data_IF_761060623422
#
_entry.id   IF_761060623422
#
_cell.length_a   1.000
_cell.length_b   1.000
_cell.length_c   1.000
_cell.angle_alpha   90.00
_cell.angle_beta   90.00
_cell.angle_gamma   90.00
#
_symmetry.space_group_name_H-M   'P 1'
#
loop_
_entity.id
_entity.type
_entity.pdbx_description
1 polymer ?
#
# COMPACT_ATOMS: atom_id res chain seq x y z
N UNK A 1 28.74 6.92 4.55
CA UNK A 1 29.52 7.85 4.31
C UNK A 1 31.27 8.14 3.76
N UNK A 2 31.47 6.57 3.00
CA UNK A 2 32.39 6.38 2.19
C UNK A 2 32.12 7.17 0.70
N UNK A 3 31.04 7.64 0.18
CA UNK A 3 30.98 8.51 -0.68
C UNK A 3 31.34 9.03 -0.44
N UNK A 4 31.25 10.22 0.44
CA UNK A 4 31.92 11.45 0.89
C UNK A 4 33.06 11.87 1.07
N UNK A 5 33.31 10.90 1.64
CA UNK A 5 35.33 10.69 1.25
C UNK A 5 35.88 10.29 -0.33
N UNK A 6 35.35 9.60 -0.98
CA UNK A 6 35.48 9.19 -2.05
C UNK A 6 35.19 10.35 -3.21
N UNK A 7 34.31 10.87 -3.36
CA UNK A 7 33.10 11.85 -4.16
C UNK A 7 33.12 12.62 -3.68
N UNK A 8 33.80 14.24 -2.86
CA UNK A 8 33.49 15.47 -2.14
C UNK A 8 33.04 16.80 -2.97
N UNK A 9 33.23 16.50 -4.15
CA UNK A 9 32.43 17.17 -5.14
C UNK A 9 31.67 16.70 -5.62
N UNK A 10 30.98 16.00 -6.00
CA UNK A 10 29.73 15.26 -6.65
C UNK A 10 28.97 15.87 -5.87
N UNK A 11 27.55 16.39 -5.80
CA UNK A 11 26.40 17.06 -5.83
C UNK A 11 25.14 15.99 -5.12
N UNK A 12 24.83 16.13 -3.98
CA UNK A 12 23.93 15.00 -3.32
C UNK A 12 22.89 14.38 -4.01
N UNK A 13 22.07 15.46 -4.78
CA UNK A 13 20.86 14.68 -5.29
C UNK A 13 21.56 13.92 -6.80
N UNK A 14 22.77 13.80 -7.49
CA UNK A 14 23.30 13.12 -8.37
C UNK A 14 23.74 12.18 -7.64
N UNK A 15 24.24 11.73 -6.06
CA UNK A 15 24.21 10.75 -5.86
C UNK A 15 22.84 9.85 -5.39
N UNK A 16 21.99 10.76 -4.86
CA UNK A 16 20.40 9.65 -4.67
C UNK A 16 19.83 9.19 -5.60
N UNK A 17 20.34 10.23 -7.38
CA UNK A 17 19.80 9.91 -8.10
C UNK A 17 19.92 8.41 -9.14
N UNK A 18 21.44 7.84 -8.51
CA UNK A 18 21.99 6.31 -8.64
C UNK A 18 20.46 5.19 -7.81
N UNK A 19 20.25 5.59 -7.04
CA UNK A 19 19.48 5.10 -6.27
C UNK A 19 17.81 5.04 -6.34
N UNK A 20 16.93 6.51 -6.85
CA UNK A 20 15.97 6.99 -6.50
C UNK A 20 15.88 7.61 -8.61
N UNK A 21 14.59 7.85 -8.51
CA UNK A 21 14.28 8.42 -10.08
C UNK A 21 14.32 9.71 -9.80
N UNK A 22 15.76 10.56 -10.64
CA UNK A 22 15.78 12.16 -10.41
C UNK A 22 15.01 12.72 -9.57
N UNK A 23 13.66 13.08 -9.95
CA UNK A 23 12.91 13.90 -9.59
C UNK A 23 12.78 13.84 -8.07
N UNK A 24 12.63 12.36 -7.63
CA UNK A 24 12.68 12.32 -6.32
C UNK A 24 13.90 12.07 -5.10
N UNK A 25 15.31 12.68 -6.27
CA UNK A 25 16.43 12.36 -5.51
C UNK A 25 16.28 14.41 -5.12
N UNK A 26 16.01 15.05 -6.19
CA UNK A 26 15.42 16.61 -6.17
C UNK A 26 14.88 17.01 -4.68
N UNK A 27 13.60 16.30 -5.50
CA UNK A 27 12.72 16.37 -3.85
C UNK A 27 12.75 16.25 -2.30
N UNK A 28 14.26 15.09 -2.60
CA UNK A 28 14.18 14.70 -0.99
C UNK A 28 15.22 15.95 -0.62
N UNK A 29 16.45 16.36 -1.60
CA UNK A 29 17.26 17.65 -1.13
C UNK A 29 16.68 18.82 -0.66
N UNK A 30 15.77 18.65 -1.41
CA UNK A 30 14.91 20.73 -1.43
C UNK A 30 13.93 20.26 0.03
N UNK A 31 12.90 19.44 0.39
CA UNK A 31 12.47 19.14 1.68
C UNK A 31 13.07 19.17 2.58
N UNK A 32 14.54 18.42 2.87
CA UNK A 32 15.36 19.04 3.71
C UNK A 32 15.75 19.68 3.87
N UNK A 33 15.71 21.07 3.16
CA UNK A 33 16.93 22.25 2.94
C UNK A 33 18.66 21.78 2.78
N UNK A 34 19.01 20.73 2.08
CA UNK A 34 20.45 20.39 1.94
C UNK A 34 20.78 20.58 0.30
N UNK A 35 21.28 21.24 -0.36
CA UNK A 35 21.70 21.51 -1.16
C UNK A 35 23.20 21.93 -1.36
N UNK A 36 24.42 21.14 -2.73
CA UNK A 36 25.65 21.52 -2.69
C UNK A 36 26.08 20.13 -2.78
N UNK A 37 27.80 20.47 -2.51
CA UNK A 37 28.56 19.14 -2.55
C UNK A 37 28.72 18.48 -1.36
N UNK A 38 28.75 16.80 -1.38
CA UNK A 38 28.66 16.27 -0.30
C UNK A 38 29.81 16.63 0.64
N UNK A 39 31.15 17.08 0.04
CA UNK A 39 32.54 17.50 1.31
C UNK A 39 31.74 18.74 1.86
N UNK A 40 31.41 19.15 1.46
CA UNK A 40 30.81 20.76 2.07
C UNK A 40 29.61 20.17 3.27
N UNK A 41 29.19 18.90 3.32
CA UNK A 41 27.83 18.85 4.09
C UNK A 41 28.58 18.08 5.57
N UNK A 42 27.77 18.63 6.70
CA UNK A 42 27.96 18.29 7.80
C UNK A 42 27.25 16.86 7.80
N UNK A 43 27.57 15.88 8.64
CA UNK A 43 27.29 15.17 8.86
C UNK A 43 25.94 14.81 9.68
N UNK A 44 25.52 15.93 9.91
CA UNK A 44 23.81 16.66 10.48
C UNK A 44 23.36 16.56 9.49
N UNK A 45 23.67 17.56 8.61
CA UNK A 45 22.83 17.20 6.76
C UNK A 45 22.80 16.03 6.54
N UNK A 46 23.82 15.01 6.11
CA UNK A 46 23.64 13.71 5.57
C UNK A 46 22.75 13.23 6.91
N UNK A 47 22.82 13.01 8.02
CA UNK A 47 21.68 12.22 8.80
C UNK A 47 19.98 12.61 8.40
N UNK A 48 19.99 14.09 8.42
CA UNK A 48 18.63 14.31 7.92
C UNK A 48 18.07 13.96 6.64
N UNK A 49 18.82 14.09 5.54
CA UNK A 49 18.41 13.11 4.63
C UNK A 49 18.23 11.67 4.68
N UNK A 50 19.31 11.01 5.13
CA UNK A 50 19.32 9.55 5.30
C UNK A 50 17.66 9.23 6.54
N UNK A 51 17.27 9.68 6.92
CA UNK A 51 16.12 9.81 8.16
C UNK A 51 14.85 10.18 7.20
N UNK A 52 15.15 11.01 6.26
CA UNK A 52 13.96 11.23 5.12
C UNK A 52 13.85 9.98 4.64
N UNK A 53 14.74 9.69 3.86
CA UNK A 53 14.37 8.13 2.70
C UNK A 53 14.15 7.44 3.52
N UNK A 54 14.97 6.57 4.65
CA UNK A 54 14.80 5.88 5.28
C UNK A 54 13.26 5.60 6.24
N UNK A 55 12.67 6.85 6.30
CA UNK A 55 11.38 7.08 7.26
C UNK A 55 10.86 8.14 6.43
N UNK A 56 10.25 8.24 5.75
CA UNK A 56 9.20 9.06 5.43
C UNK A 56 8.12 9.15 5.79
N UNK A 57 7.45 9.72 6.42
CA UNK A 57 5.96 10.21 6.63
C UNK A 57 5.41 10.73 5.73
N UNK A 58 4.12 9.73 5.00
CA UNK A 58 3.25 10.83 4.22
C UNK A 58 2.21 10.50 5.30
N UNK A 59 1.05 11.49 5.07
CA UNK A 59 0.25 11.90 5.47
C UNK A 59 -1.08 12.03 4.43
N UNK A 60 -1.94 10.73 4.17
CA UNK A 60 -2.77 10.95 3.25
C UNK A 60 -4.17 11.70 3.50
N UNK A 61 -4.43 12.09 2.36
CA UNK A 61 -5.74 13.09 2.88
C UNK A 61 -7.20 12.76 2.84
N UNK A 62 -6.85 10.95 2.23
CA UNK A 62 -8.05 10.26 1.91
C UNK A 62 -7.76 9.42 1.12
N UNK A 63 -8.54 8.50 0.76
CA UNK A 63 -8.77 7.23 -0.65
C UNK A 63 -9.77 8.36 -1.82
N UNK A 64 -9.50 7.53 -2.81
CA UNK A 64 -10.12 7.75 -3.97
C UNK A 64 -11.81 7.37 -4.48
N UNK A 65 -11.85 6.66 -3.32
CA UNK A 65 -13.36 6.64 -3.37
C UNK A 65 -13.82 5.20 -4.37
N UNK A 66 -15.48 4.59 -4.36
CA UNK A 66 -15.18 3.49 -4.57
C UNK A 66 -15.35 3.60 -6.46
N UNK A 67 -14.95 4.51 -6.71
CA UNK A 67 -15.29 4.54 -8.03
C UNK A 67 -13.76 4.53 -8.96
N UNK A 68 -12.92 4.06 -7.72
CA UNK A 68 -11.39 3.41 -8.24
C UNK A 68 -11.26 2.58 -7.57
N UNK A 69 -11.54 2.08 -5.77
CA UNK A 69 -11.71 0.77 -5.39
C UNK A 69 -12.14 -0.27 -6.41
N UNK A 70 -10.82 -1.21 -6.00
CA UNK A 70 -11.02 -2.75 -6.65
C UNK A 70 -12.07 -3.66 -6.25
N UNK A 71 -12.24 -3.31 -5.08
CA UNK A 71 -12.49 -3.85 -3.70
C UNK A 71 -13.78 -3.08 -2.64
N UNK A 72 -14.95 -3.91 -2.00
CA UNK A 72 -15.36 -3.26 -0.96
C UNK A 72 -14.85 -4.06 0.08
N UNK A 73 -14.50 -3.19 1.62
CA UNK A 73 -14.56 -3.49 2.75
C UNK A 73 -15.67 -3.57 3.29
N UNK A 74 -16.26 -4.84 4.05
CA UNK A 74 -17.29 -4.70 4.92
C UNK A 74 -18.46 -5.83 3.56
N UNK A 75 -19.67 -5.59 4.38
CA UNK A 75 -20.78 -6.36 3.74
C UNK A 75 -21.81 -6.71 4.36
N UNK A 76 -22.26 -7.79 3.78
CA UNK A 76 -23.25 -8.41 4.89
C UNK A 76 -22.38 -9.19 5.98
N UNK A 77 -23.22 -9.28 7.40
CA UNK A 77 -22.55 -9.77 8.43
C UNK A 77 -22.67 -11.03 8.06
N UNK A 78 -20.97 -12.11 7.95
CA UNK A 78 -20.96 -13.02 7.90
C UNK A 78 -21.78 -14.22 9.50
N UNK A 79 -21.75 -13.95 10.63
CA UNK A 79 -22.64 -14.23 11.67
C UNK A 79 -23.68 -14.65 11.12
N UNK A 80 -24.54 -13.74 10.10
CA UNK A 80 -25.71 -14.07 9.54
C UNK A 80 -26.46 -15.12 8.41
N UNK A 81 -24.69 -15.56 7.93
CA UNK A 81 -25.18 -16.61 7.06
C UNK A 81 -24.14 -17.97 7.40
N UNK A 82 -24.43 -18.93 7.00
CA UNK A 82 -24.33 -20.44 6.88
C UNK A 82 -22.82 -20.55 6.30
N UNK A 83 -21.98 -20.89 7.55
CA UNK A 83 -20.73 -20.74 6.72
C UNK A 83 -20.44 -22.43 5.84
N UNK A 84 -21.56 -23.08 5.89
CA UNK A 84 -21.36 -24.33 4.89
C UNK A 84 -21.79 -24.32 3.50
N UNK A 85 -23.71 -23.43 3.46
CA UNK A 85 -24.00 -23.24 2.19
C UNK A 85 -24.10 -21.74 1.84
N UNK A 86 -23.86 -21.07 2.67
CA UNK A 86 -24.31 -19.77 2.60
C UNK A 86 -25.82 -19.25 2.37
N UNK A 87 -26.47 -19.98 3.26
CA UNK A 87 -27.73 -19.81 3.26
C UNK A 87 -27.89 -18.26 4.39
N UNK A 88 -28.64 -17.93 4.44
CA UNK A 88 -29.21 -16.53 5.63
C UNK A 88 -30.24 -17.47 6.39
N UNK A 89 -29.30 -16.76 8.29
CA UNK A 89 -30.09 -17.64 9.34
C UNK A 89 -31.55 -16.88 9.45
N UNK A 90 -31.93 -15.71 8.72
CA UNK A 90 -32.80 -14.64 9.05
C UNK A 90 -34.11 -15.04 8.08
N UNK A 91 -33.85 -15.66 6.80
CA UNK A 91 -34.42 -15.95 5.86
C UNK A 91 -34.48 -16.92 5.11
N UNK A 92 -34.87 -18.32 5.39
CA UNK A 92 -34.97 -19.31 4.35
C UNK A 92 -35.18 -19.04 3.21
N UNK A 93 -33.84 -19.86 2.00
CA UNK A 93 -33.92 -20.01 1.00
C UNK A 93 -33.46 -18.86 0.33
N UNK A 94 -33.11 -17.83 1.14
CA UNK A 94 -32.51 -16.68 0.48
C UNK A 94 -30.43 -17.12 0.93
N UNK A 95 -29.86 -16.91 0.06
CA UNK A 95 -28.24 -17.49 -0.17
C UNK A 95 -27.49 -15.78 -0.51
N UNK A 96 -26.47 -15.87 0.32
CA UNK A 96 -25.60 -14.79 -0.40
C UNK A 96 -23.68 -14.94 -0.18
N UNK A 97 -23.44 -14.80 -1.65
CA UNK A 97 -21.92 -15.40 -1.78
C UNK A 97 -21.16 -13.89 -2.65
N UNK A 98 -19.51 -14.48 -2.67
CA UNK A 98 -19.31 -13.55 -3.46
C UNK A 98 -18.64 -12.30 -2.31
N UNK A 99 -18.52 -11.15 -2.96
CA UNK A 99 -18.14 -9.55 -2.06
C UNK A 99 -19.41 -9.05 -1.39
N UNK A 100 -20.38 -9.85 -1.83
CA UNK A 100 -21.49 -9.20 -0.94
C UNK A 100 -21.42 -9.50 0.76
N UNK A 101 -20.51 -10.28 1.08
CA UNK A 101 -20.33 -10.93 2.24
C UNK A 101 -19.47 -9.96 2.93
N UNK A 102 -19.20 -9.80 4.41
CA UNK A 102 -18.15 -9.17 4.54
C UNK A 102 -16.75 -10.13 4.84
N UNK A 103 -16.55 -10.05 3.48
CA UNK A 103 -15.14 -10.92 3.61
C UNK A 103 -14.01 -10.82 2.44
N UNK A 104 -13.01 -9.83 2.71
CA UNK A 104 -12.32 -9.20 1.29
C UNK A 104 -10.83 -9.49 1.68
N UNK A 105 -10.41 -10.24 0.36
CA UNK A 105 -8.99 -10.67 0.40
C UNK A 105 -7.96 -9.60 -0.07
N UNK A 106 -6.52 -9.62 -0.01
CA UNK A 106 -5.91 -9.27 -0.61
C UNK A 106 -5.28 -9.04 -1.69
N UNK A 107 -5.14 -7.75 -2.33
CA UNK A 107 -4.43 -8.26 -3.67
C UNK A 107 -3.55 -9.29 -4.08
N UNK A 108 -3.97 -9.92 -5.20
CA UNK A 108 -3.72 -10.71 -6.18
C UNK A 108 -4.40 -12.06 -6.41
N UNK A 109 -6.00 -11.92 -6.19
CA UNK A 109 -6.91 -12.84 -6.65
C UNK A 109 -7.13 -13.42 -5.86
N UNK A 110 -7.32 -13.64 -4.36
CA UNK A 110 -7.85 -13.59 -3.40
C UNK A 110 -9.29 -13.46 -3.46
N UNK A 111 -9.79 -12.28 -3.76
CA UNK A 111 -11.20 -11.95 -4.34
C UNK A 111 -11.84 -12.44 -4.99
N UNK A 112 -11.23 -13.06 -6.18
CA UNK A 112 -11.95 -13.99 -7.14
C UNK A 112 -12.18 -15.74 -6.43
N UNK A 113 -10.65 -16.03 -5.48
CA UNK A 113 -11.10 -16.91 -5.14
C UNK A 113 -11.81 -17.17 -4.22
N UNK A 114 -12.36 -16.47 -3.47
CA UNK A 114 -13.49 -16.53 -2.47
C UNK A 114 -15.10 -16.15 -3.12
N UNK A 115 -15.20 -15.26 -4.34
CA UNK A 115 -16.07 -15.51 -5.10
C UNK A 115 -16.03 -17.42 -5.74
N UNK A 116 -15.50 -17.63 -6.19
CA UNK A 116 -15.37 -18.94 -7.16
C UNK A 116 -16.15 -19.94 -5.60
N UNK A 117 -15.15 -20.09 -4.87
CA UNK A 117 -15.48 -21.06 -3.60
C UNK A 117 -16.57 -20.64 -2.89
N UNK A 118 -17.04 -19.48 -2.43
CA UNK A 118 -18.14 -19.46 -1.83
C UNK A 118 -19.40 -19.47 -3.29
N UNK A 119 -19.35 -19.35 -4.39
CA UNK A 119 -20.27 -19.90 -5.13
C UNK A 119 -20.31 -21.14 -5.44
N UNK A 120 -19.07 -21.89 -5.34
CA UNK A 120 -19.27 -23.39 -5.49
C UNK A 120 -20.07 -24.03 -4.67
N UNK A 121 -19.78 -23.77 -2.94
CA UNK A 121 -20.39 -24.08 -1.91
C UNK A 121 -21.67 -24.07 -1.80
N UNK A 122 -22.45 -22.88 -1.84
CA UNK A 122 -23.58 -22.67 -2.35
C UNK A 122 -24.62 -23.24 -3.14
N UNK A 123 -23.98 -23.77 -4.62
CA UNK A 123 -24.37 -24.43 -5.95
C UNK A 123 -24.75 -25.71 -5.87
N UNK A 124 -23.37 -26.33 -4.33
CA UNK A 124 -23.46 -27.88 -4.14
C UNK A 124 -24.51 -27.91 -3.31
N UNK A 125 -25.10 -27.23 -2.59
CA UNK A 125 -25.86 -27.49 -1.45
C UNK A 125 -27.54 -26.83 -1.52
N UNK A 126 -27.40 -26.35 -3.20
CA UNK A 126 -29.04 -26.66 -3.47
C UNK A 126 -29.65 -27.52 -4.15
#
# INVERSE_FOLDING_TARGET
MDAKANNPKQLLHNLLSKYFAKKLAIYITEEVDVDGQMGGMSDKKLRKVADMVNGWHVLPNGSEGNRTAEVTLGGVNTREISSQDFQSTKTEGLYIIGELLDVTGFLGGYNFQWAWASGYACGTAL
#
